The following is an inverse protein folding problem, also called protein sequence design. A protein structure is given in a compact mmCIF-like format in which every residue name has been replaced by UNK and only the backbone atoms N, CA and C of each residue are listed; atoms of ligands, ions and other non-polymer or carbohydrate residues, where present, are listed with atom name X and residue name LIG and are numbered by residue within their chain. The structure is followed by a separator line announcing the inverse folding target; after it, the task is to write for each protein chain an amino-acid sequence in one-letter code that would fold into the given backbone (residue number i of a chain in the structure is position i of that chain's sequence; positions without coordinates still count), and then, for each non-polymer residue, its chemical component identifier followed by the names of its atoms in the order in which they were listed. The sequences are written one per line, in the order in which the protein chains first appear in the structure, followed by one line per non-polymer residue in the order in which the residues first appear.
data_IF_970724217205
#
_entry.id   IF_970724217205
#
_cell.length_a   1.000
_cell.length_b   1.000
_cell.length_c   1.000
_cell.angle_alpha   90.00
_cell.angle_beta   90.00
_cell.angle_gamma   90.00
#
_symmetry.space_group_name_H-M   'P 1'
#
loop_
_entity.id
_entity.type
_entity.pdbx_description
1 polymer ?
#
# COMPACT_ATOMS: atom_id res chain seq x y z
N UNK A 1 15.78 7.98 24.07
CA UNK A 1 14.92 7.52 22.97
C UNK A 1 13.77 6.17 23.26
N UNK A 2 12.74 6.25 23.68
CA UNK A 2 11.81 5.10 23.25
C UNK A 2 12.09 4.31 22.43
N UNK A 3 12.08 2.70 22.97
CA UNK A 3 12.75 1.89 21.42
C UNK A 3 11.82 2.03 20.60
N UNK A 4 11.77 2.41 19.76
CA UNK A 4 10.87 2.53 18.25
C UNK A 4 10.17 0.67 17.95
N UNK A 5 8.81 0.03 18.33
CA UNK A 5 8.79 -0.74 17.52
C UNK A 5 8.35 -0.93 16.15
N UNK A 6 9.40 -1.19 15.48
CA UNK A 6 9.37 -1.50 14.05
C UNK A 6 7.76 -1.75 13.49
N UNK A 7 8.32 -3.31 14.19
CA UNK A 7 6.84 -4.30 13.78
C UNK A 7 5.22 -3.87 13.54
N UNK A 8 5.30 -2.84 15.01
CA UNK A 8 4.21 -2.17 15.18
C UNK A 8 3.77 -1.55 14.13
N UNK A 9 4.94 -0.21 13.82
CA UNK A 9 4.90 0.71 13.21
C UNK A 9 4.48 0.24 11.83
N UNK A 10 5.13 -0.85 11.16
CA UNK A 10 5.36 -1.48 9.45
C UNK A 10 3.59 -2.11 9.48
N UNK A 11 3.05 -2.91 11.02
CA UNK A 11 1.31 -2.74 10.58
C UNK A 11 0.59 -1.95 10.48
N UNK A 12 0.81 -0.67 11.35
CA UNK A 12 0.22 0.22 10.56
C UNK A 12 0.03 1.01 9.69
N UNK A 13 1.67 1.12 9.07
CA UNK A 13 1.38 1.81 7.52
C UNK A 13 0.74 0.16 6.51
N UNK A 14 1.07 -0.35 7.06
CA UNK A 14 0.30 -1.73 5.86
C UNK A 14 -1.12 -1.27 5.79
N UNK A 15 -1.67 -0.50 7.07
CA UNK A 15 -3.26 -1.36 7.67
C UNK A 15 -3.81 0.20 6.83
N UNK A 16 -2.65 1.13 6.91
CA UNK A 16 -3.29 2.49 6.06
C UNK A 16 -3.33 1.93 4.66
N UNK A 17 -2.18 1.60 3.97
CA UNK A 17 -2.13 1.24 2.65
C UNK A 17 -3.06 0.63 2.32
N UNK A 18 -3.86 -0.66 3.15
CA UNK A 18 -4.83 -1.13 3.03
C UNK A 18 -6.47 -0.06 2.70
N UNK A 19 -6.60 1.02 3.59
CA UNK A 19 -7.90 1.39 3.79
C UNK A 19 -7.65 2.57 2.46
N UNK A 20 -6.65 2.91 2.07
CA UNK A 20 -6.05 4.08 0.50
C UNK A 20 -6.79 2.90 -0.53
N UNK A 21 -6.04 1.66 -0.94
CA UNK A 21 -6.24 0.92 -2.14
C UNK A 21 -7.90 0.86 -1.53
N UNK A 22 -8.69 0.31 -0.66
CA UNK A 22 -9.95 0.59 -0.43
C UNK A 22 -10.93 1.57 -0.40
N UNK A 23 -10.19 3.11 -1.05
CA UNK A 23 -10.81 4.12 -1.87
C UNK A 23 -11.23 3.80 -3.05
N UNK A 24 -10.50 3.34 -3.96
CA UNK A 24 -10.32 3.03 -5.13
C UNK A 24 -11.25 2.11 -5.77
N UNK A 25 -12.31 2.89 -6.69
CA UNK A 25 -13.04 1.29 -6.69
C UNK A 25 -12.71 0.11 -8.31
N UNK A 26 -13.09 -0.65 -8.52
CA UNK A 26 -12.48 -1.82 -9.18
C UNK A 26 -12.96 -1.69 -10.90
N UNK A 27 -11.89 -1.75 -11.61
CA UNK A 27 -12.61 -1.49 -13.38
C UNK A 27 -13.07 -2.44 -13.54
N UNK A 28 -12.57 -3.84 -12.89
CA UNK A 28 -13.04 -5.71 -13.31
C UNK A 28 -14.34 -5.72 -12.67
N UNK A 29 -14.69 -5.25 -11.58
CA UNK A 29 -15.47 -5.26 -10.33
C UNK A 29 -16.80 -4.34 -10.26
N UNK A 30 -17.57 -3.85 -10.99
CA UNK A 30 -18.49 -2.83 -10.34
C UNK A 30 -19.08 -3.22 -9.15
N UNK A 31 -19.16 -1.47 -8.42
CA UNK A 31 -19.49 -1.99 -6.99
C UNK A 31 -18.14 -2.39 -5.71
N UNK A 32 -17.14 -2.82 -6.51
CA UNK A 32 -16.24 -3.58 -5.57
C UNK A 32 -15.10 -2.50 -5.33
N UNK A 33 -14.40 -2.98 -4.39
CA UNK A 33 -12.78 -1.86 -4.30
C UNK A 33 -11.69 -2.83 -5.19
N UNK A 34 -10.87 -1.97 -5.83
CA UNK A 34 -9.60 -2.77 -6.48
C UNK A 34 -9.11 -3.27 -5.44
N UNK A 35 -8.71 -4.68 -6.65
CA UNK A 35 -8.16 -5.75 -5.91
C UNK A 35 -6.83 -5.65 -5.69
N UNK A 36 -5.95 -6.40 -5.09
CA UNK A 36 -4.21 -6.13 -4.57
C UNK A 36 -4.07 -6.75 -6.99
N UNK A 37 -4.38 -7.27 -7.12
CA UNK A 37 -3.99 -7.75 -8.14
C UNK A 37 -4.25 -6.55 -9.17
N UNK A 38 -5.53 -5.90 -9.25
CA UNK A 38 -5.56 -4.69 -10.36
C UNK A 38 -4.79 -3.60 -10.13
N UNK A 39 -4.45 -3.15 -9.09
CA UNK A 39 -3.69 -2.52 -8.61
C UNK A 39 -2.22 -3.11 -8.35
N UNK A 40 -1.80 -3.80 -8.82
CA UNK A 40 -0.32 -4.30 -9.36
C UNK A 40 -0.35 -3.77 -10.42
N UNK A 41 -1.16 -4.64 -11.38
CA UNK A 41 -1.22 -4.56 -13.35
C UNK A 41 -1.15 -2.76 -13.50
N UNK A 42 -2.10 -2.14 -12.39
CA UNK A 42 -2.31 -0.76 -12.64
C UNK A 42 -0.41 0.41 -12.63
N UNK A 43 0.32 -0.47 -11.13
CA UNK A 43 1.70 -0.15 -11.17
C UNK A 43 2.94 -0.82 -12.55
N UNK A 44 2.65 -1.79 -12.92
CA UNK A 44 3.39 -2.33 -13.66
C UNK A 44 5.38 -2.99 -13.26
N UNK A 45 5.34 -2.19 -11.72
CA UNK A 45 6.65 -2.50 -11.38
C UNK A 45 6.59 -3.34 -10.00
N UNK A 46 4.95 -3.45 -9.89
CA UNK A 46 5.08 -4.00 -7.71
C UNK A 46 3.69 -5.24 -8.19
N UNK A 47 4.45 -6.43 -7.63
CA UNK A 47 3.13 -7.65 -7.72
C UNK A 47 1.95 -7.42 -6.62
N UNK A 48 1.41 -8.80 -6.95
CA UNK A 48 -0.21 -8.38 -6.33
C UNK A 48 0.76 -8.91 -4.85
N UNK A 49 1.39 -9.87 -4.89
CA UNK A 49 2.17 -10.56 -3.56
C UNK A 49 3.03 -9.73 -3.04
N UNK A 50 3.51 -8.37 -3.67
CA UNK A 50 3.99 -7.23 -2.89
C UNK A 50 3.62 -6.78 -2.18
N UNK A 51 2.62 -5.87 -2.58
CA UNK A 51 1.42 -5.42 -2.17
C UNK A 51 0.70 -5.96 -0.72
N UNK A 52 0.69 -7.23 -1.07
CA UNK A 52 0.04 -8.16 0.04
C UNK A 52 0.96 -8.13 1.03
N UNK A 53 1.95 -8.45 0.77
CA UNK A 53 3.00 -8.18 2.27
C UNK A 53 3.04 -7.08 2.53
N UNK A 54 3.34 -5.71 1.84
CA UNK A 54 2.77 -4.32 2.68
C UNK A 54 1.93 -4.13 3.45
N UNK A 55 0.61 -4.55 3.16
CA UNK A 55 -0.74 -4.82 3.55
C UNK A 55 -0.65 -5.23 5.12
N UNK A 56 -0.23 -6.26 5.18
CA UNK A 56 -0.09 -6.97 6.14
C UNK A 56 1.41 -6.38 7.34
N UNK A 57 2.13 -5.32 6.58
CA UNK A 57 3.45 -5.17 7.28
C UNK A 57 4.82 -6.12 7.27
N UNK A 58 4.62 -7.22 6.79
CA UNK A 58 5.44 -8.05 6.44
C UNK A 58 7.09 -8.18 5.90
N UNK A 59 7.38 -6.86 5.23
CA UNK A 59 8.32 -6.77 4.56
C UNK A 59 8.43 -5.31 4.63
N UNK A 60 9.85 -4.95 4.75
CA UNK A 60 10.36 -3.70 4.11
C UNK A 60 10.47 -3.34 3.39
N UNK A 61 9.02 -2.68 2.78
CA UNK A 61 9.59 -1.84 1.14
C UNK A 61 10.70 -0.79 0.73
N UNK A 62 11.49 -1.20 -0.13
CA UNK A 62 12.82 0.13 -0.84
C UNK A 62 11.65 1.28 -0.76
N UNK A 63 12.63 2.51 -1.22
CA UNK A 63 11.78 3.92 -1.70
C UNK A 63 11.23 3.43 -2.70
N UNK A 64 11.56 3.02 -3.61
CA UNK A 64 11.31 2.67 -5.09
C UNK A 64 10.14 2.29 -5.16
N UNK A 65 9.83 1.21 -4.26
CA UNK A 65 8.39 0.33 -4.59
C UNK A 65 6.95 1.17 -3.46
N UNK A 66 7.88 2.40 -2.57
CA UNK A 66 7.26 3.32 -2.31
C UNK A 66 6.24 4.00 -3.37
N UNK A 67 7.26 4.87 -3.44
CA UNK A 67 7.19 5.77 -5.19
C UNK A 67 6.15 4.92 -5.99
N UNK A 68 6.68 4.11 -6.53
CA UNK A 68 5.18 3.38 -7.40
C UNK A 68 4.30 3.24 -6.72
N UNK A 69 4.00 2.36 -5.55
CA UNK A 69 2.97 2.49 -4.31
C UNK A 69 2.00 3.51 -4.51
N UNK A 70 3.00 4.81 -4.45
CA UNK A 70 2.16 6.11 -4.20
C UNK A 70 1.48 6.56 -5.57
N UNK A 71 2.29 6.39 -6.27
CA UNK A 71 1.39 6.78 -7.75
C UNK A 71 0.37 5.74 -8.57
N UNK A 72 0.73 4.43 -8.09
CA UNK A 72 -0.69 3.48 -8.70
C UNK A 72 -2.05 3.92 -7.68
N UNK A 73 -1.96 4.43 -6.25
CA UNK A 73 -2.87 4.88 -5.71
C UNK A 73 -3.67 6.16 -5.78
N UNK A 74 -2.38 7.02 -6.93
CA UNK A 74 -2.58 8.42 -6.93
C UNK A 74 -2.58 9.07 -5.99
N UNK A 75 -2.07 9.46 -5.05
CA UNK A 75 -1.88 10.13 -4.04
C UNK A 75 -0.10 10.19 -3.99
N UNK A 76 0.36 11.45 -3.03
CA UNK A 76 1.53 11.96 -2.80
C UNK A 76 2.11 11.26 -1.64
N UNK A 77 3.44 10.99 -1.36
CA UNK A 77 4.35 10.22 -0.45
C UNK A 77 4.31 10.78 0.60
N UNK A 78 3.47 11.85 0.49
CA UNK A 78 3.24 12.35 1.87
C UNK A 78 1.73 12.16 2.44
N UNK A 79 0.93 11.30 1.73
CA UNK A 79 0.11 11.10 1.88
C UNK A 79 -0.13 9.60 2.10
N UNK A 80 1.30 9.19 1.61
CA UNK A 80 1.06 7.66 1.67
C UNK A 80 1.86 7.45 3.06
N UNK A 81 2.45 8.24 3.94
CA UNK A 81 2.64 8.11 5.39
C UNK A 81 1.87 8.62 6.22
N UNK A 82 0.86 9.64 5.65
CA UNK A 82 0.29 10.13 6.74
C UNK A 82 -0.90 9.35 7.53
N UNK A 83 -0.22 8.15 8.35
CA UNK A 83 -0.61 7.11 9.39
C UNK A 83 -0.55 7.39 10.67
N UNK A 84 -1.69 6.87 11.51
CA UNK A 84 -1.65 6.60 12.79
C UNK A 84 -1.44 5.31 13.66
#
# INVERSE_FOLDING_TARGET
MENVDFITERKKFGRHILKLRKKISSKDYPGKFISQQELADRSGNITKKTIGQIERGDINPSFETLLVLAQALHISIQELFNYH
#
